data_IF_070486299788
#
_entry.id   IF_070486299788
#
_cell.length_a   1.000
_cell.length_b   1.000
_cell.length_c   1.000
_cell.angle_alpha   90.00
_cell.angle_beta   90.00
_cell.angle_gamma   90.00
#
_symmetry.space_group_name_H-M   'P 1'
#
loop_
_entity.id
_entity.type
_entity.pdbx_description
1 polymer ?
#
# COMPACT_ATOMS: atom_id res chain seq x y z
N UNK A 1 25.72 -19.15 -29.02
CA UNK A 1 25.94 -19.98 -27.96
C UNK A 1 24.75 -19.75 -26.57
N UNK A 2 23.66 -19.96 -26.77
CA UNK A 2 23.27 -21.62 -25.86
C UNK A 2 23.16 -21.14 -24.49
N UNK A 3 21.39 -21.37 -23.84
CA UNK A 3 21.03 -21.84 -22.97
C UNK A 3 21.92 -21.67 -21.56
N UNK A 4 21.28 -21.73 -20.29
CA UNK A 4 20.11 -22.39 -19.56
C UNK A 4 19.85 -21.87 -18.48
N UNK A 5 18.28 -21.54 -17.79
CA UNK A 5 17.27 -22.38 -17.75
C UNK A 5 16.35 -22.09 -17.25
N UNK A 6 14.98 -22.47 -18.01
CA UNK A 6 13.68 -22.35 -17.71
C UNK A 6 13.64 -23.99 -16.49
N UNK A 7 12.62 -23.79 -15.29
CA UNK A 7 12.07 -25.11 -15.23
C UNK A 7 10.81 -24.39 -13.65
N UNK A 8 9.67 -24.26 -13.61
CA UNK A 8 8.79 -25.00 -13.20
C UNK A 8 7.55 -25.10 -14.03
N UNK A 9 6.93 -26.07 -14.27
CA UNK A 9 5.80 -26.65 -15.46
C UNK A 9 4.36 -25.67 -14.88
N UNK A 10 3.15 -25.26 -15.72
CA UNK A 10 2.04 -25.34 -15.46
C UNK A 10 1.28 -26.43 -15.74
N UNK A 11 0.15 -26.90 -14.95
CA UNK A 11 -0.98 -27.79 -15.39
C UNK A 11 -0.90 -28.15 -14.46
N UNK A 12 -2.84 -27.58 -13.54
CA UNK A 12 -4.06 -28.46 -13.41
C UNK A 12 -5.25 -27.23 -13.21
N UNK A 13 -6.40 -27.39 -14.08
CA UNK A 13 -7.63 -26.73 -14.14
C UNK A 13 -7.84 -26.80 -15.22
N UNK A 14 -9.03 -27.98 -15.64
CA UNK A 14 -10.10 -27.53 -16.83
C UNK A 14 -10.85 -28.93 -16.62
N UNK A 15 -11.95 -29.60 -16.38
CA UNK A 15 -13.17 -29.94 -16.35
C UNK A 15 -13.78 -29.72 -16.28
N UNK A 16 -14.90 -29.79 -16.75
CA UNK A 16 -16.62 -30.46 -16.87
C UNK A 16 -17.92 -28.95 -16.04
N UNK A 17 -18.08 -28.59 -17.00
CA UNK A 17 -19.55 -28.82 -17.78
C UNK A 17 -20.32 -28.39 -18.38
N UNK A 18 -20.40 -29.28 -19.57
CA UNK A 18 -21.37 -28.99 -20.57
C UNK A 18 -22.93 -29.01 -20.72
N UNK A 19 -23.96 -28.30 -21.10
CA UNK A 19 -25.12 -29.03 -21.71
C UNK A 19 -25.64 -27.97 -22.22
N UNK A 20 -25.54 -27.39 -23.46
CA UNK A 20 -27.01 -28.05 -24.40
C UNK A 20 -28.46 -27.87 -23.99
N UNK A 21 -28.76 -26.77 -25.00
CA UNK A 21 -30.06 -26.71 -25.57
C UNK A 21 -30.08 -25.99 -26.77
N UNK A 22 -30.18 -26.94 -27.77
CA UNK A 22 -31.06 -26.89 -29.56
C UNK A 22 -31.52 -25.81 -29.24
N UNK A 23 -31.26 -25.60 -31.29
CA UNK A 23 -31.91 -24.43 -32.33
C UNK A 23 -32.96 -25.35 -32.83
N UNK A 24 -34.18 -24.48 -33.06
CA UNK A 24 -34.35 -24.13 -34.74
C UNK A 24 -35.64 -23.14 -34.95
N UNK A 25 -36.34 -22.83 -36.56
CA UNK A 25 -35.64 -21.98 -37.28
C UNK A 25 -36.25 -20.52 -37.45
N UNK A 26 -36.26 -19.69 -38.14
CA UNK A 26 -36.79 -18.46 -38.95
C UNK A 26 -38.06 -19.07 -39.61
N UNK A 27 -39.00 -17.92 -40.36
CA UNK A 27 -38.50 -17.24 -41.28
C UNK A 27 -39.18 -16.10 -41.89
N UNK A 28 -39.00 -15.12 -42.45
CA UNK A 28 -38.81 -13.47 -42.99
C UNK A 28 -40.13 -13.22 -43.72
N UNK A 29 -41.05 -12.17 -44.00
CA UNK A 29 -41.09 -11.59 -45.29
C UNK A 29 -41.57 -10.51 -44.56
N UNK A 30 -40.92 -9.28 -45.63
CA UNK A 30 -41.92 -7.58 -46.19
C UNK A 30 -42.91 -7.51 -46.77
N UNK A 31 -43.81 -6.58 -46.56
CA UNK A 31 -44.32 -5.90 -47.93
C UNK A 31 -44.86 -4.14 -47.51
N UNK A 32 -44.27 -3.07 -47.55
CA UNK A 32 -45.32 -1.92 -47.51
C UNK A 32 -46.62 -1.69 -47.64
N UNK A 33 -47.35 -0.50 -47.31
CA UNK A 33 -47.67 0.64 -47.80
C UNK A 33 -47.85 2.15 -47.08
N UNK A 34 -47.85 2.86 -48.39
CA UNK A 34 -47.49 4.45 -48.18
C UNK A 34 -48.95 4.75 -49.00
N UNK A 35 -49.57 6.26 -48.81
CA UNK A 35 -49.39 8.00 -48.29
C UNK A 35 -50.53 8.18 -47.87
N UNK A 36 -50.79 9.18 -47.16
CA UNK A 36 -51.52 10.43 -47.43
C UNK A 36 -50.66 11.76 -46.18
N UNK A 37 -50.54 12.47 -47.07
CA UNK A 37 -50.00 14.39 -47.00
C UNK A 37 -51.41 14.77 -46.37
N UNK A 38 -50.36 15.61 -45.11
CA UNK A 38 -51.27 16.96 -44.74
C UNK A 38 -50.31 17.94 -44.02
N UNK A 39 -50.00 19.40 -44.41
CA UNK A 39 -49.14 20.23 -43.74
C UNK A 39 -48.97 20.53 -42.28
N UNK A 40 -48.21 20.92 -41.68
CA UNK A 40 -47.74 22.51 -41.83
C UNK A 40 -46.96 22.96 -40.84
N UNK A 41 -46.25 23.99 -40.73
CA UNK A 41 -45.63 24.42 -39.91
C UNK A 41 -44.23 24.91 -39.16
N UNK A 42 -43.26 25.19 -39.27
CA UNK A 42 -42.45 25.23 -38.54
C UNK A 42 -42.21 26.15 -37.04
N UNK A 43 -41.87 25.79 -35.77
CA UNK A 43 -40.94 26.92 -35.32
C UNK A 43 -39.72 26.24 -34.96
N UNK A 44 -38.66 26.92 -34.52
CA UNK A 44 -36.88 26.49 -34.30
C UNK A 44 -37.48 26.01 -32.91
N UNK A 45 -36.61 25.03 -32.43
CA UNK A 45 -36.56 24.76 -30.94
C UNK A 45 -34.74 24.56 -31.22
N UNK A 46 -34.22 26.08 -30.87
CA UNK A 46 -32.41 25.28 -30.48
C UNK A 46 -32.63 25.35 -29.51
N UNK A 47 -32.61 23.80 -28.83
CA UNK A 47 -32.19 23.30 -27.94
C UNK A 47 -31.05 23.14 -27.24
N UNK A 48 -30.50 23.98 -26.90
CA UNK A 48 -29.21 23.52 -26.32
C UNK A 48 -28.87 22.83 -25.45
N UNK A 49 -27.06 21.77 -25.98
CA UNK A 49 -27.47 20.82 -25.77
C UNK A 49 -26.57 20.72 -23.65
N UNK A 50 -27.62 20.37 -22.76
CA UNK A 50 -28.01 20.37 -21.20
C UNK A 50 -25.99 19.83 -20.75
N UNK A 51 -25.32 20.59 -20.76
CA UNK A 51 -24.13 20.05 -19.63
C UNK A 51 -24.22 19.08 -19.54
N UNK A 52 -23.62 18.14 -18.39
CA UNK A 52 -23.38 17.10 -17.47
C UNK A 52 -23.58 17.50 -16.11
N UNK A 53 -24.87 17.19 -15.62
CA UNK A 53 -24.29 18.14 -13.93
C UNK A 53 -22.95 17.69 -13.51
N UNK A 54 -22.28 18.44 -13.23
CA UNK A 54 -21.22 18.12 -12.26
C UNK A 54 -21.35 17.09 -11.33
N UNK A 55 -20.56 15.98 -10.71
CA UNK A 55 -20.76 15.05 -9.88
C UNK A 55 -20.96 15.82 -8.37
N UNK A 56 -22.01 16.35 -7.65
CA UNK A 56 -22.24 16.66 -6.62
C UNK A 56 -21.48 16.42 -5.41
N UNK A 57 -20.30 16.73 -4.91
CA UNK A 57 -19.36 16.30 -3.91
C UNK A 57 -20.06 15.77 -2.24
N UNK A 58 -20.13 14.99 -1.93
CA UNK A 58 -20.63 14.68 -0.87
C UNK A 58 -20.13 14.91 0.65
N UNK A 59 -18.81 15.51 0.46
CA UNK A 59 -18.09 16.07 1.72
C UNK A 59 -17.35 17.30 0.21
N UNK A 60 -17.24 18.83 1.29
CA UNK A 60 -16.60 19.79 0.37
C UNK A 60 -15.27 20.45 2.13
N UNK A 61 -14.73 20.26 1.38
CA UNK A 61 -13.34 21.56 2.79
C UNK A 61 -14.29 22.83 3.15
N UNK A 62 -15.40 23.55 2.27
CA UNK A 62 -15.73 24.48 2.66
C UNK A 62 -16.89 24.10 4.07
N UNK A 63 -16.98 23.02 3.97
CA UNK A 63 -17.79 22.89 5.27
C UNK A 63 -17.13 21.70 6.10
N UNK A 64 -15.83 22.03 6.02
CA UNK A 64 -15.22 20.87 7.08
C UNK A 64 -14.69 21.59 8.39
N UNK A 65 -14.67 21.22 9.44
CA UNK A 65 -14.44 21.75 10.81
C UNK A 65 -13.09 21.29 10.44
N UNK A 66 -11.81 22.78 10.61
CA UNK A 66 -10.34 22.01 10.80
C UNK A 66 -10.27 21.74 12.55
N UNK A 67 -9.80 20.54 12.24
CA UNK A 67 -9.15 20.12 13.51
C UNK A 67 -7.70 20.73 13.91
N UNK A 68 -8.37 21.55 15.41
CA UNK A 68 -6.77 22.08 15.56
C UNK A 68 -5.87 21.24 16.87
N UNK A 69 -6.25 20.05 16.65
CA UNK A 69 -5.45 19.50 17.68
C UNK A 69 -5.38 17.62 16.59
N UNK A 70 -4.15 17.65 16.46
CA UNK A 70 -3.58 16.47 16.63
C UNK A 70 -2.92 15.33 17.50
N UNK A 71 -4.03 14.56 18.19
CA UNK A 71 -4.02 13.60 19.15
C UNK A 71 -2.89 12.44 18.73
N UNK A 72 -2.48 12.43 17.33
CA UNK A 72 -1.94 11.03 17.06
C UNK A 72 -0.56 11.33 17.33
N UNK A 73 0.54 12.33 16.97
CA UNK A 73 1.75 12.54 16.67
C UNK A 73 3.10 13.15 17.88
N UNK A 74 2.55 12.80 19.26
CA UNK A 74 3.01 13.06 20.36
C UNK A 74 4.79 13.05 20.03
N UNK A 75 4.80 12.12 19.19
CA UNK A 75 6.24 11.46 19.58
C UNK A 75 6.80 11.29 17.74
N UNK A 76 7.80 12.16 17.29
CA UNK A 76 8.01 11.63 15.96
C UNK A 76 9.47 10.60 15.50
N UNK A 77 9.63 10.49 14.47
CA UNK A 77 11.43 9.91 14.88
C UNK A 77 12.54 9.94 15.57
N UNK A 78 12.79 9.11 16.26
CA UNK A 78 13.63 9.16 17.15
C UNK A 78 15.09 9.00 16.75
N UNK A 79 15.72 10.02 16.78
CA UNK A 79 17.36 10.48 16.05
C UNK A 79 17.90 8.68 16.32
N UNK A 80 18.33 7.89 16.93
CA UNK A 80 18.68 6.89 17.39
C UNK A 80 18.24 5.71 16.35
N UNK A 81 17.06 5.97 15.63
CA UNK A 81 16.38 5.04 14.42
C UNK A 81 16.69 5.71 13.32
N UNK A 82 17.34 6.77 13.26
CA UNK A 82 18.03 7.07 11.94
C UNK A 82 19.40 6.98 12.11
N UNK A 83 19.89 7.07 13.04
CA UNK A 83 21.51 6.47 13.26
C UNK A 83 21.42 4.92 12.85
N UNK A 84 20.51 4.14 13.07
CA UNK A 84 20.43 2.39 12.68
C UNK A 84 20.47 2.64 11.38
N UNK A 85 19.52 3.57 10.78
CA UNK A 85 19.14 3.58 9.17
C UNK A 85 20.68 4.02 8.63
N UNK A 86 21.16 5.04 9.18
CA UNK A 86 22.68 5.22 8.68
C UNK A 86 23.71 4.40 8.96
N UNK A 87 23.75 3.43 9.85
CA UNK A 87 24.85 2.59 9.74
C UNK A 87 24.19 1.35 9.16
N UNK A 88 23.32 1.71 8.12
CA UNK A 88 22.87 0.21 7.08
C UNK A 88 22.45 -0.85 7.49
N UNK A 89 21.46 -0.53 9.08
CA UNK A 89 21.21 -1.44 10.03
C UNK A 89 19.57 -1.68 9.64
N UNK A 90 18.98 -3.18 9.27
CA UNK A 90 17.70 -3.50 9.14
C UNK A 90 17.24 -2.24 10.54
N UNK A 91 15.63 -1.82 10.09
CA UNK A 91 15.15 -0.94 11.13
C UNK A 91 13.67 -1.72 11.24
N UNK A 92 13.49 -2.89 12.35
CA UNK A 92 12.12 -3.58 12.71
C UNK A 92 11.18 -2.98 13.30
N UNK A 93 10.21 -2.61 12.91
CA UNK A 93 8.88 -2.28 13.16
C UNK A 93 8.52 -1.99 14.25
N UNK A 94 8.90 -3.24 14.89
CA UNK A 94 8.66 -3.57 16.55
C UNK A 94 9.00 -1.95 17.20
N UNK A 95 10.56 -1.48 16.61
CA UNK A 95 10.98 -0.45 17.00
C UNK A 95 9.92 1.00 17.09
N UNK A 96 9.04 0.79 15.78
CA UNK A 96 8.65 1.99 15.52
C UNK A 96 7.08 2.57 16.11
N UNK A 97 6.52 1.21 16.86
CA UNK A 97 5.31 1.15 17.42
C UNK A 97 5.62 2.24 18.77
N UNK A 98 4.17 2.81 19.42
CA UNK A 98 3.87 3.78 19.57
C UNK A 98 4.90 3.81 21.26
N UNK A 99 4.56 2.20 21.54
CA UNK A 99 5.27 1.52 23.01
C UNK A 99 6.81 1.67 22.80
N UNK A 100 7.54 1.40 21.94
CA UNK A 100 8.52 1.46 21.97
C UNK A 100 9.23 2.68 21.66
N UNK A 101 7.91 3.64 20.51
CA UNK A 101 8.79 5.24 20.18
C UNK A 101 8.57 5.88 21.57
N UNK A 102 7.16 5.65 22.72
CA UNK A 102 7.23 6.29 23.93
C UNK A 102 8.61 5.89 24.85
N UNK A 103 8.72 4.58 25.06
CA UNK A 103 10.11 4.01 25.73
C UNK A 103 10.90 5.00 25.12
N UNK A 104 11.52 5.38 23.92
CA UNK A 104 12.88 5.91 23.14
C UNK A 104 12.75 7.05 23.86
N UNK A 105 11.78 7.58 24.11
CA UNK A 105 11.67 9.36 24.61
C UNK A 105 11.22 9.39 26.00
N UNK A 106 10.78 8.75 26.87
CA UNK A 106 10.80 9.17 28.12
C UNK A 106 11.83 8.21 29.41
N UNK A 107 12.56 6.95 28.23
CA UNK A 107 13.52 6.13 29.05
C UNK A 107 14.82 5.97 28.74
N UNK A 108 15.27 7.45 28.47
CA UNK A 108 16.64 7.08 27.18
C UNK A 108 17.61 6.27 28.00
N UNK A 109 17.81 6.60 29.56
CA UNK A 109 18.68 5.78 29.90
C UNK A 109 18.96 4.81 30.55
N UNK A 110 17.51 3.76 30.13
CA UNK A 110 17.31 2.31 30.31
C UNK A 110 17.87 1.82 29.09
N UNK A 111 17.88 2.31 28.13
CA UNK A 111 18.19 2.35 26.73
C UNK A 111 20.11 1.81 26.40
N UNK A 112 20.23 0.38 25.79
CA UNK A 112 21.13 -0.55 25.70
C UNK A 112 21.51 0.27 24.19
N UNK A 113 22.81 0.52 23.72
CA UNK A 113 23.60 0.53 22.92
C UNK A 113 24.95 -0.56 22.79
N UNK A 114 25.00 -0.56 20.95
CA UNK A 114 26.33 -1.96 20.77
C UNK A 114 26.94 -0.82 19.99
N UNK A 115 28.33 -1.62 20.24
CA UNK A 115 29.28 -1.01 18.95
C UNK A 115 29.07 -1.54 17.65
N UNK A 116 28.82 -0.87 16.63
CA UNK A 116 29.07 -1.47 15.32
C UNK A 116 30.30 -0.59 14.48
N UNK A 117 30.71 -1.71 13.81
CA UNK A 117 31.51 -1.59 12.44
C UNK A 117 31.29 -1.43 11.23
N UNK A 118 30.76 -0.03 10.69
CA UNK A 118 30.41 0.11 9.29
C UNK A 118 31.50 -0.15 8.14
N UNK A 119 31.65 -1.63 7.53
CA UNK A 119 32.62 -1.48 6.63
C UNK A 119 31.82 -1.09 5.37
N UNK A 120 32.16 0.27 4.82
CA UNK A 120 32.13 0.59 3.60
C UNK A 120 33.01 0.55 2.52
N UNK A 121 32.54 -0.40 1.23
CA UNK A 121 33.23 -1.06 0.43
C UNK A 121 34.59 -0.73 -0.24
N UNK A 122 35.08 0.88 0.01
CA UNK A 122 36.53 1.46 -0.36
C UNK A 122 37.01 2.21 1.14
N UNK A 123 36.30 2.37 2.16
CA UNK A 123 37.10 2.57 3.46
C UNK A 123 37.16 2.20 4.90
N UNK A 124 38.08 2.47 5.80
CA UNK A 124 38.39 1.59 7.06
C UNK A 124 37.31 1.79 7.89
N UNK A 125 36.97 0.76 8.24
CA UNK A 125 36.20 0.17 9.19
C UNK A 125 35.58 1.22 10.60
N UNK A 126 34.40 2.44 10.39
CA UNK A 126 34.17 3.03 11.37
C UNK A 126 33.08 2.58 12.60
N UNK A 127 33.91 2.53 13.28
CA UNK A 127 32.69 2.32 14.85
C UNK A 127 31.78 3.41 14.70
N UNK A 128 30.62 2.74 14.94
CA UNK A 128 29.40 3.19 15.59
C UNK A 128 28.85 2.65 16.43
N UNK A 129 28.11 3.51 17.20
CA UNK A 129 26.99 3.52 18.76
C UNK A 129 25.63 3.33 18.04
N UNK A 130 25.06 2.09 18.23
CA UNK A 130 23.91 1.63 17.71
C UNK A 130 23.04 1.63 18.71
N UNK A 131 21.55 1.62 18.57
CA UNK A 131 20.98 1.20 19.47
C UNK A 131 20.65 -0.09 19.48
N UNK A 132 20.68 -1.03 20.57
CA UNK A 132 20.49 -2.45 20.71
C UNK A 132 19.13 -2.54 20.65
N UNK A 133 18.96 -2.82 19.32
CA UNK A 133 17.29 -3.52 18.74
C UNK A 133 16.82 -4.87 20.00
N UNK A 134 18.14 -5.96 20.09
CA UNK A 134 17.30 -7.38 21.00
C UNK A 134 16.29 -6.98 22.60
N UNK A 135 16.59 -5.51 22.93
CA UNK A 135 15.92 -4.77 23.81
C UNK A 135 14.17 -4.68 23.92
N UNK A 136 13.95 -4.73 22.37
CA UNK A 136 12.12 -4.55 21.76
C UNK A 136 11.78 -5.87 21.71
N UNK A 137 10.57 -5.91 21.92
CA UNK A 137 9.43 -7.13 21.62
C UNK A 137 10.03 -7.78 19.97
N UNK A 138 10.09 -8.60 19.79
CA UNK A 138 10.26 -9.63 18.88
C UNK A 138 9.39 -9.03 17.64
N UNK A 139 9.73 -8.70 16.18
CA UNK A 139 8.97 -8.26 15.41
C UNK A 139 7.67 -9.02 14.84
N UNK A 140 8.09 -10.47 14.96
CA UNK A 140 7.20 -11.43 14.93
C UNK A 140 5.70 -10.95 15.88
N UNK A 141 6.45 -10.66 16.76
CA UNK A 141 5.13 -10.76 18.11
C UNK A 141 4.40 -9.41 17.57
N UNK A 142 4.36 -8.49 17.08
CA UNK A 142 3.82 -7.69 16.63
C UNK A 142 1.81 -8.16 16.35
N UNK A 143 0.84 -6.70 16.95
CA UNK A 143 -0.36 -7.23 16.28
C UNK A 143 -0.24 -6.88 14.63
N UNK A 144 -1.40 -6.66 14.21
CA UNK A 144 -2.24 -5.99 13.26
C UNK A 144 -2.10 -4.69 13.17
N UNK A 145 -2.16 -4.16 14.26
CA UNK A 145 -2.77 -2.35 15.07
C UNK A 145 -1.41 -1.87 15.35
N UNK A 146 -0.57 -2.80 15.97
CA UNK A 146 1.08 -2.08 15.78
C UNK A 146 2.03 -1.91 14.21
N UNK A 147 1.47 -3.10 13.68
CA UNK A 147 2.15 -3.19 12.48
C UNK A 147 2.02 -2.22 11.39
N UNK A 148 0.35 -1.50 11.58
CA UNK A 148 -0.40 -0.63 10.91
C UNK A 148 0.25 0.99 11.33
N UNK A 149 0.55 0.80 12.72
CA UNK A 149 0.92 2.52 13.32
C UNK A 149 2.27 2.71 13.00
N UNK A 150 3.08 1.70 13.07
CA UNK A 150 4.23 1.53 13.04
C UNK A 150 5.11 1.51 11.68
N UNK A 151 4.18 1.01 10.28
CA UNK A 151 4.06 1.13 9.16
C UNK A 151 3.78 2.38 8.77
N UNK A 152 3.37 3.43 9.65
CA UNK A 152 2.96 4.58 9.26
C UNK A 152 3.76 5.58 9.73
N UNK A 153 4.92 5.40 10.48
CA UNK A 153 6.06 5.95 10.98
C UNK A 153 7.21 5.51 10.21
N UNK A 154 7.22 4.71 9.50
CA UNK A 154 8.37 3.52 8.71
C UNK A 154 8.35 4.88 7.42
N UNK A 155 7.14 4.94 7.20
CA UNK A 155 6.70 5.91 5.67
C UNK A 155 7.28 6.84 5.92
N UNK A 156 6.81 7.99 6.89
CA UNK A 156 7.41 9.04 7.37
C UNK A 156 8.66 9.46 7.48
N UNK A 157 9.65 8.67 7.88
CA UNK A 157 11.20 7.83 8.18
C UNK A 157 11.80 7.59 6.47
N UNK A 158 10.66 7.35 5.75
CA UNK A 158 10.98 7.17 4.40
C UNK A 158 10.91 8.68 3.78
N UNK A 159 9.49 9.17 3.94
CA UNK A 159 9.83 10.42 2.97
C UNK A 159 10.70 11.82 3.78
N UNK A 160 11.15 11.68 4.90
CA UNK A 160 11.78 12.59 5.22
C UNK A 160 13.64 12.08 4.92
N UNK A 161 13.94 10.69 4.63
CA UNK A 161 14.76 10.44 4.92
C UNK A 161 15.40 9.54 3.13
N UNK A 162 14.87 9.12 2.53
CA UNK A 162 15.11 8.46 1.48
C UNK A 162 14.78 8.96 0.08
N UNK A 163 14.99 8.67 -0.93
CA UNK A 163 14.71 8.77 -2.31
C UNK A 163 13.00 8.64 -2.67
N UNK A 164 12.63 9.22 -3.61
CA UNK A 164 11.65 9.31 -3.42
C UNK A 164 10.46 7.82 -4.50
N UNK A 165 11.77 7.53 -5.16
CA UNK A 165 11.80 5.94 -5.53
C UNK A 165 11.83 4.88 -4.31
N UNK A 166 12.13 5.32 -3.68
CA UNK A 166 12.27 3.99 -2.23
C UNK A 166 11.31 4.38 -1.27
N UNK A 167 10.65 5.64 -1.22
CA UNK A 167 9.31 5.92 -0.86
C UNK A 167 8.27 5.13 -1.68
N UNK A 168 7.88 5.47 -2.64
CA UNK A 168 7.01 4.85 -3.44
C UNK A 168 6.77 3.41 -3.31
N UNK A 169 8.00 2.19 -3.51
CA UNK A 169 8.27 1.10 -3.61
C UNK A 169 7.41 0.44 -2.28
N UNK A 170 7.85 1.59 -1.33
CA UNK A 170 7.76 0.89 0.13
C UNK A 170 5.89 1.27 0.29
N UNK A 171 5.54 1.81 -0.16
CA UNK A 171 4.15 2.71 -0.21
C UNK A 171 3.44 1.54 -0.78
N UNK A 172 4.04 1.08 -2.18
CA UNK A 172 3.11 0.39 -2.74
C UNK A 172 3.27 -1.59 -1.98
N UNK A 173 4.30 -1.60 -1.77
CA UNK A 173 4.12 -2.99 -0.98
C UNK A 173 3.62 -2.51 0.11
N UNK A 174 3.51 -2.06 1.06
CA UNK A 174 2.61 -2.35 2.40
C UNK A 174 1.15 -1.97 1.89
N UNK A 175 0.70 -1.23 0.62
CA UNK A 175 -0.58 -0.88 0.21
C UNK A 175 -0.78 -2.61 -0.27
N UNK A 176 -0.38 -3.18 -0.88
CA UNK A 176 -0.25 -4.57 -1.05
C UNK A 176 -0.43 -5.89 -0.37
N UNK A 177 0.12 -5.84 0.54
CA UNK A 177 -0.06 -6.68 1.75
C UNK A 177 -1.10 -6.00 2.94
N UNK A 178 -1.80 -5.06 3.24
CA UNK A 178 -2.96 -4.57 3.69
C UNK A 178 -4.44 -5.04 2.61
N UNK A 179 -3.97 -4.92 1.42
CA UNK A 179 -4.98 -5.47 0.74
C UNK A 179 -5.87 -6.71 0.33
N UNK A 180 -4.20 -7.52 0.89
CA UNK A 180 -4.31 -8.73 0.60
C UNK A 180 -5.82 -9.66 1.18
N UNK A 181 -6.41 -10.53 0.24
CA UNK A 181 -7.79 -11.24 0.59
C UNK A 181 -7.47 -12.30 2.14
N UNK A 182 -8.47 -12.07 3.00
CA UNK A 182 -8.23 -12.67 3.84
C UNK A 182 -7.03 -12.29 5.07
N UNK A 183 -6.55 -11.08 5.07
CA UNK A 183 -5.49 -10.29 5.97
C UNK A 183 -4.96 -10.77 7.09
N UNK A 184 -5.93 -10.89 7.83
CA UNK A 184 -6.58 -11.07 9.44
C UNK A 184 -6.08 -12.45 9.23
N UNK A 185 -6.64 -13.38 8.54
CA UNK A 185 -6.53 -15.10 8.42
C UNK A 185 -4.81 -15.40 8.06
N UNK A 186 -4.50 -14.93 7.45
CA UNK A 186 -2.47 -15.36 7.05
C UNK A 186 -1.51 -14.14 7.78
N UNK A 187 -2.29 -13.43 9.00
CA UNK A 187 -1.61 -12.30 9.37
C UNK A 187 -0.02 -13.19 9.92
N UNK A 188 0.59 -13.83 10.07
CA UNK A 188 1.13 -14.28 10.92
C UNK A 188 2.49 -14.75 9.49
N UNK A 189 1.86 -15.64 8.01
CA UNK A 189 2.48 -15.30 7.17
C UNK A 189 2.74 -14.15 6.36
N UNK A 190 1.74 -12.80 6.19
CA UNK A 190 2.04 -11.55 5.74
C UNK A 190 3.11 -10.74 6.67
N UNK A 191 3.36 -10.76 7.98
CA UNK A 191 4.70 -10.08 8.74
C UNK A 191 5.70 -10.91 8.49
N UNK A 192 5.43 -12.15 8.28
CA UNK A 192 7.07 -12.92 7.97
C UNK A 192 7.92 -12.48 6.59
N UNK A 193 6.88 -12.70 5.52
CA UNK A 193 7.16 -12.23 4.29
C UNK A 193 7.56 -10.35 4.07
N UNK A 194 6.76 -9.76 4.82
CA UNK A 194 6.74 -8.32 5.20
C UNK A 194 8.55 -8.18 5.68
N UNK A 195 8.92 -8.71 6.88
CA UNK A 195 10.07 -8.92 7.39
C UNK A 195 11.10 -9.18 6.72
N UNK A 196 10.97 -10.35 5.55
CA UNK A 196 12.26 -10.81 5.17
C UNK A 196 12.55 -10.08 3.68
N UNK A 197 11.11 -9.38 3.00
CA UNK A 197 11.53 -8.01 2.31
C UNK A 197 12.44 -6.74 2.84
N UNK A 198 11.98 -6.40 4.15
CA UNK A 198 12.40 -5.35 4.17
C UNK A 198 14.12 -5.43 5.20
N UNK A 199 14.20 -6.82 4.83
CA UNK A 199 15.45 -7.54 5.76
C UNK A 199 16.45 -7.85 5.04
N UNK A 200 16.56 -7.99 3.47
CA UNK A 200 17.21 -7.98 2.25
C UNK A 200 17.50 -7.21 1.87
#
# INVERSE_FOLDING_TARGET
MVAAFANLSPSKLASIHASVFKSVPTPLTSINNVPSIAPITAPSIVTAPTLPKAPTLLFDVSNERTSSASISDTYGVHTYIIELAKCHQHIPLSILTTKATSRLFLEPSSLKFLTHYTSHRNSAPTKCHILDVSQFPAETSISIGEWHEAWARFLKLLADNASPEVLERWTKHHNELRQHPDFEGHWSAILAFDIEQRAS
#
